data_IF_179958143633
#
_entry.id   IF_179958143633
#
_cell.length_a   1.000
_cell.length_b   1.000
_cell.length_c   1.000
_cell.angle_alpha   90.00
_cell.angle_beta   90.00
_cell.angle_gamma   90.00
#
_symmetry.space_group_name_H-M   'P 1'
#
loop_
_entity.id
_entity.type
_entity.pdbx_description
1 polymer ?
#
# COMPACT_ATOMS: atom_id res chain seq x y z
N UNK A 1 -3.72 8.19 8.17
CA UNK A 1 -3.19 7.77 7.06
C UNK A 1 -3.34 6.40 5.91
N UNK A 2 -2.81 6.62 4.99
CA UNK A 2 -2.71 4.97 4.52
C UNK A 2 -1.58 5.40 3.56
N UNK A 3 -0.75 4.16 3.87
CA UNK A 3 0.54 3.91 3.46
C UNK A 3 0.88 2.74 1.42
N UNK A 4 0.81 2.75 1.15
CA UNK A 4 1.08 2.22 0.03
C UNK A 4 2.30 1.53 0.59
N UNK A 5 2.59 0.54 -0.01
CA UNK A 5 3.93 -0.13 -0.26
C UNK A 5 4.08 0.27 -1.88
N UNK A 6 4.90 0.85 -2.23
CA UNK A 6 5.74 0.77 -3.24
C UNK A 6 6.31 -0.15 -4.18
N UNK A 7 6.34 -0.56 -5.22
CA UNK A 7 7.07 -1.91 -6.25
C UNK A 7 7.90 -1.96 -5.83
N UNK A 8 9.29 -0.77 -4.93
CA UNK A 8 10.61 -0.49 -5.12
C UNK A 8 10.37 -1.10 -3.77
N UNK A 9 9.84 -0.91 -2.56
CA UNK A 9 10.08 -0.89 -1.26
C UNK A 9 9.25 -1.91 -0.85
N UNK A 10 9.95 -2.98 0.45
CA UNK A 10 9.40 -4.05 1.40
C UNK A 10 7.97 -3.23 2.06
N UNK A 11 7.38 -4.68 2.51
CA UNK A 11 6.29 -4.21 3.64
C UNK A 11 6.94 -4.10 4.72
N UNK A 12 8.14 -4.78 4.82
CA UNK A 12 8.48 -3.82 6.36
C UNK A 12 9.44 -2.14 6.50
N UNK A 13 10.03 -2.19 4.87
CA UNK A 13 10.26 -1.05 5.02
C UNK A 13 9.07 0.52 4.74
N UNK A 14 8.07 -0.18 4.19
CA UNK A 14 6.43 0.34 4.32
C UNK A 14 5.98 0.62 6.15
N UNK A 15 6.48 -0.17 6.89
CA UNK A 15 5.67 -0.71 8.29
C UNK A 15 6.82 0.75 9.09
N UNK A 16 8.45 0.72 8.54
CA UNK A 16 9.27 1.55 9.43
C UNK A 16 8.65 2.94 9.00
N UNK A 17 8.20 3.33 7.46
CA UNK A 17 8.18 4.86 7.32
C UNK A 17 7.06 5.08 8.02
N UNK A 18 5.90 4.44 8.55
CA UNK A 18 4.60 4.69 9.17
C UNK A 18 5.27 4.68 10.52
N UNK A 19 6.00 3.98 11.41
CA UNK A 19 6.23 4.53 12.26
C UNK A 19 7.02 5.38 12.83
N UNK A 20 8.29 5.98 11.74
CA UNK A 20 8.84 7.06 11.84
C UNK A 20 8.01 8.47 11.50
N UNK A 21 7.01 8.06 10.51
CA UNK A 21 6.04 9.11 10.40
C UNK A 21 5.03 9.24 12.17
N UNK A 22 4.71 8.35 13.29
CA UNK A 22 4.64 8.59 14.12
C UNK A 22 2.91 7.51 14.27
N UNK A 23 3.48 6.83 13.12
CA UNK A 23 1.81 5.99 12.72
C UNK A 23 1.74 4.21 13.13
N UNK A 24 0.78 3.61 13.41
CA UNK A 24 0.70 2.80 13.53
C UNK A 24 -0.12 1.79 12.59
N UNK A 25 0.24 0.62 11.81
CA UNK A 25 -0.71 -0.04 10.89
C UNK A 25 -1.78 -0.70 12.06
N UNK A 26 -2.54 -0.38 11.77
CA UNK A 26 -4.23 -0.84 12.00
C UNK A 26 -4.61 -1.27 11.17
N UNK A 27 -4.62 -1.58 9.69
CA UNK A 27 -5.05 -2.35 8.88
C UNK A 27 -4.37 -2.77 7.77
N UNK A 28 -4.45 -3.75 7.14
CA UNK A 28 -4.03 -4.23 5.53
C UNK A 28 -4.99 -4.46 4.59
N UNK A 29 -4.89 -3.62 3.74
CA UNK A 29 -5.72 -3.89 2.05
C UNK A 29 -4.74 -3.94 1.27
N UNK A 30 -5.57 -5.05 0.38
CA UNK A 30 -4.61 -5.30 -0.68
C UNK A 30 -5.64 -5.27 -1.93
N UNK A 31 -5.26 -4.63 -3.18
CA UNK A 31 -6.16 -4.12 -4.14
C UNK A 31 -4.96 -5.12 -5.23
N UNK A 32 -5.95 -5.30 -5.85
CA UNK A 32 -4.87 -5.41 -7.53
C UNK A 32 -5.57 -4.26 -8.15
N UNK A 33 -4.25 -3.99 -9.02
CA UNK A 33 -4.68 -2.87 -9.74
C UNK A 33 -4.45 -3.46 -11.50
N UNK A 34 -5.58 -3.17 -11.69
CA UNK A 34 -5.72 -4.04 -12.82
C UNK A 34 -5.39 -2.85 -14.35
N UNK A 35 -5.00 -2.99 -15.18
CA UNK A 35 -4.37 -2.16 -16.68
C UNK A 35 -4.80 -2.54 -17.85
N UNK A 36 -5.62 -1.60 -18.52
CA UNK A 36 -6.26 -1.72 -19.73
C UNK A 36 -5.32 -1.31 -20.69
N UNK A 37 -5.15 -2.67 -21.63
CA UNK A 37 -4.36 -2.70 -22.83
C UNK A 37 -5.26 -2.12 -23.95
N UNK A 38 -3.84 -1.90 -24.84
CA UNK A 38 -4.49 -1.08 -26.33
C UNK A 38 -5.99 -2.08 -27.05
N UNK A 39 -5.82 -3.35 -26.85
CA UNK A 39 -6.77 -4.11 -27.44
C UNK A 39 -8.05 -4.58 -26.36
N UNK A 40 -8.65 -3.56 -25.65
CA UNK A 40 -9.36 -3.55 -24.93
C UNK A 40 -9.10 -4.33 -23.54
N UNK A 41 -8.60 -5.76 -23.69
CA UNK A 41 -8.35 -6.29 -22.70
C UNK A 41 -7.85 -5.91 -21.30
N UNK A 42 -8.35 -6.06 -20.11
CA UNK A 42 -8.04 -6.02 -18.68
C UNK A 42 -7.50 -7.56 -18.10
N UNK A 43 -5.72 -6.23 -17.86
CA UNK A 43 -4.89 -7.77 -17.24
C UNK A 43 -4.88 -7.35 -15.71
N UNK A 44 -4.61 -7.95 -14.99
CA UNK A 44 -3.82 -7.50 -13.51
C UNK A 44 -2.33 -7.00 -13.40
N UNK A 45 -2.63 -6.24 -13.53
CA UNK A 45 -1.12 -5.55 -13.51
C UNK A 45 0.10 -5.99 -12.10
N UNK A 46 -0.40 -5.80 -11.16
CA UNK A 46 -0.08 -6.38 -9.81
C UNK A 46 -1.19 -5.66 -8.63
N UNK A 47 -0.58 -6.45 -7.77
CA UNK A 47 -1.45 -6.50 -6.37
C UNK A 47 -0.54 -5.00 -5.84
N UNK A 48 -1.19 -4.22 -5.41
CA UNK A 48 -0.90 -2.69 -4.74
C UNK A 48 -1.92 -3.37 -3.45
N UNK A 49 -0.46 -3.34 -1.88
CA UNK A 49 -0.35 -3.49 -0.80
C UNK A 49 -0.72 -2.22 0.26
N UNK A 50 -1.53 -1.56 0.93
CA UNK A 50 -2.08 -0.58 1.57
C UNK A 50 -2.63 -0.60 3.23
N UNK A 51 -1.65 0.13 3.81
CA UNK A 51 -1.29 0.22 5.26
C UNK A 51 -2.24 1.32 5.41
N UNK A 52 -3.65 1.26 6.38
CA UNK A 52 -3.67 1.98 7.02
C UNK A 52 -3.03 2.60 8.44
N UNK A 53 -2.63 3.62 8.88
CA UNK A 53 -2.10 4.04 9.79
C UNK A 53 -2.65 5.04 10.74
N UNK A 54 -2.95 4.48 11.94
CA UNK A 54 -3.65 5.69 13.43
C UNK A 54 -2.42 5.89 13.29
N UNK A 55 -2.55 7.40 13.26
CA UNK A 55 -1.60 8.54 14.40
C UNK A 55 -1.79 8.03 15.93
N UNK A 56 -0.48 7.91 16.21
CA UNK A 56 -0.26 7.49 18.01
C UNK A 56 -0.41 8.78 18.67
N UNK A 57 -1.71 9.42 18.45
CA UNK A 57 -1.84 10.89 19.50
C UNK A 57 -1.26 9.83 21.04
N UNK A 58 -0.56 10.73 21.41
CA UNK A 58 -0.29 11.06 22.87
C UNK A 58 -1.51 11.59 23.82
#
# INVERSE_FOLDING_TARGET
MKFRVEADETIQDCLARMREAGYMPVKRYEKPVFKENKDGSVEVLRQEIVFTGKKLEQ
#
